data_IF_494903254491
#
_entry.id   IF_494903254491
#
_cell.length_a   1.000
_cell.length_b   1.000
_cell.length_c   1.000
_cell.angle_alpha   90.00
_cell.angle_beta   90.00
_cell.angle_gamma   90.00
#
_symmetry.space_group_name_H-M   'P 1'
#
loop_
_entity.id
_entity.type
_entity.pdbx_description
1 polymer ?
#
# COMPACT_ATOMS: atom_id res chain seq x y z
N UNK A 1 -15.90 10.74 2.43
CA UNK A 1 -15.91 9.37 1.61
C UNK A 1 -16.63 8.31 1.99
N UNK A 2 -16.43 8.14 3.07
CA UNK A 2 -17.13 6.98 4.13
C UNK A 2 -18.88 7.19 3.88
N UNK A 3 -19.23 8.52 4.27
CA UNK A 3 -20.70 9.09 4.39
C UNK A 3 -21.31 8.44 2.80
N UNK A 4 -20.63 9.09 2.04
CA UNK A 4 -21.31 8.68 0.75
C UNK A 4 -21.22 7.45 0.33
N UNK A 5 -20.78 6.54 0.50
CA UNK A 5 -21.04 4.96 0.64
C UNK A 5 -21.82 4.57 1.19
N UNK A 6 -21.96 4.70 2.81
CA UNK A 6 -23.33 4.61 3.79
C UNK A 6 -24.23 4.95 2.74
N UNK A 7 -24.94 6.02 2.41
CA UNK A 7 -26.44 6.71 2.20
C UNK A 7 -26.06 6.14 0.60
N UNK A 8 -24.97 5.58 0.23
CA UNK A 8 -25.17 4.87 -1.29
C UNK A 8 -25.86 3.12 -0.73
N UNK A 9 -25.07 2.49 -0.16
CA UNK A 9 -25.93 1.46 0.48
C UNK A 9 -26.99 1.24 0.78
N UNK A 10 -27.36 2.69 1.62
CA UNK A 10 -28.80 2.86 2.40
C UNK A 10 -29.78 2.94 1.31
N UNK A 11 -29.60 3.67 -0.22
CA UNK A 11 -30.76 3.13 -1.18
C UNK A 11 -30.64 1.55 -1.55
N UNK A 12 -29.27 0.84 -2.01
CA UNK A 12 -29.54 0.00 -2.66
C UNK A 12 -30.49 -0.77 -1.72
N UNK A 13 -29.91 -1.19 -0.67
CA UNK A 13 -30.83 -1.98 0.83
C UNK A 13 -32.30 -2.00 0.25
N UNK A 14 -32.88 0.15 0.64
CA UNK A 14 -34.37 0.08 0.14
C UNK A 14 -34.78 -0.59 -0.78
N UNK A 15 -34.32 -0.01 -1.91
CA UNK A 15 -34.16 -0.71 -3.26
C UNK A 15 -34.62 -2.12 -3.04
N UNK A 16 -33.66 -2.78 -2.77
CA UNK A 16 -33.64 -4.43 -2.64
C UNK A 16 -34.90 -4.76 -1.54
N UNK A 17 -34.97 -3.97 -0.58
CA UNK A 17 -36.69 -4.31 0.11
C UNK A 17 -37.76 -3.94 -0.58
N UNK A 18 -38.18 -2.66 -1.67
CA UNK A 18 -38.59 -2.40 -2.11
C UNK A 18 -39.29 -3.44 -3.46
N UNK A 19 -38.38 -4.02 -3.88
CA UNK A 19 -37.99 -5.60 -4.84
C UNK A 19 -38.75 -6.69 -4.53
N UNK A 20 -38.57 -6.78 -3.09
CA UNK A 20 -38.74 -8.14 -2.29
C UNK A 20 -40.99 -7.82 -2.42
N UNK A 21 -40.85 -6.42 -2.20
CA UNK A 21 -42.40 -6.04 -1.99
C UNK A 21 -42.63 -5.65 -0.78
N UNK A 22 -40.93 -5.24 0.40
CA UNK A 22 -41.59 -4.49 1.50
C UNK A 22 -42.37 -3.07 1.60
N UNK A 23 -43.02 -2.97 1.93
CA UNK A 23 -44.01 -1.49 1.82
C UNK A 23 -43.03 -0.59 2.64
N UNK A 24 -42.78 -0.76 4.01
CA UNK A 24 -41.77 -0.03 5.22
C UNK A 24 -40.95 -0.99 5.86
N UNK A 25 -39.92 -0.86 6.63
CA UNK A 25 -38.72 -1.16 7.28
C UNK A 25 -38.24 -0.27 8.19
N UNK A 26 -38.07 -1.05 9.47
CA UNK A 26 -37.15 -0.08 10.91
C UNK A 26 -36.06 0.63 10.46
N UNK A 27 -35.73 1.54 10.84
CA UNK A 27 -34.68 1.91 10.70
C UNK A 27 -33.50 0.95 11.15
N UNK A 28 -33.50 0.70 12.15
CA UNK A 28 -32.43 -0.18 13.01
C UNK A 28 -32.45 -1.48 12.00
N UNK A 29 -33.61 -2.09 11.02
CA UNK A 29 -33.10 -2.97 10.81
C UNK A 29 -32.35 -3.09 9.11
N UNK A 30 -32.84 -2.10 8.87
CA UNK A 30 -32.35 -1.29 7.59
C UNK A 30 -30.49 -1.00 7.80
N UNK A 31 -30.32 0.04 9.15
CA UNK A 31 -29.03 -0.22 9.37
C UNK A 31 -28.47 -1.92 9.35
N UNK A 32 -28.33 -2.36 10.15
CA UNK A 32 -28.32 -3.95 10.32
C UNK A 32 -27.67 -4.58 8.86
N UNK A 33 -28.86 -4.33 7.88
CA UNK A 33 -28.54 -4.55 6.14
C UNK A 33 -27.57 -4.25 5.67
N UNK A 34 -27.60 -2.93 6.11
CA UNK A 34 -26.34 -2.28 5.50
C UNK A 34 -24.96 -2.82 5.66
N UNK A 35 -24.96 -3.01 7.25
CA UNK A 35 -23.84 -3.21 7.84
C UNK A 35 -23.31 -5.07 7.35
N UNK A 36 -24.56 -5.61 7.56
CA UNK A 36 -24.00 -6.86 6.78
C UNK A 36 -23.53 -6.88 5.54
N UNK A 37 -24.19 -5.87 4.56
CA UNK A 37 -23.73 -6.18 3.12
C UNK A 37 -22.86 -5.08 3.00
N UNK A 38 -22.25 -4.70 3.30
CA UNK A 38 -20.80 -4.08 3.39
C UNK A 38 -19.50 -4.97 4.03
N UNK A 39 -19.91 -6.03 5.36
CA UNK A 39 -18.94 -6.99 5.67
C UNK A 39 -19.04 -8.15 4.74
N UNK A 40 -20.25 -8.28 3.83
CA UNK A 40 -19.91 -9.20 3.44
C UNK A 40 -19.23 -9.26 1.51
N UNK A 41 -18.96 -7.74 1.06
CA UNK A 41 -18.01 -7.35 0.24
C UNK A 41 -16.84 -7.43 0.90
N UNK A 42 -16.83 -6.90 1.52
CA UNK A 42 -15.39 -6.75 2.17
C UNK A 42 -14.91 -8.57 2.33
N UNK A 43 -15.75 -9.27 2.86
CA UNK A 43 -15.28 -10.77 3.22
C UNK A 43 -14.82 -11.45 1.68
N UNK A 44 -15.30 -11.20 0.41
CA UNK A 44 -15.60 -11.32 -0.86
C UNK A 44 -14.03 -11.38 -0.99
N UNK A 45 -13.83 -9.86 -0.96
CA UNK A 45 -12.48 -9.24 -1.40
C UNK A 45 -11.44 -9.80 -0.86
N UNK A 46 -11.32 -9.56 0.73
CA UNK A 46 -10.33 -10.54 1.75
C UNK A 46 -10.11 -11.53 0.54
N UNK A 47 -10.73 -12.78 1.05
CA UNK A 47 -10.64 -13.93 0.40
C UNK A 47 -9.90 -13.95 -0.88
N UNK A 48 -10.86 -13.28 -1.62
CA UNK A 48 -9.94 -12.85 -3.28
C UNK A 48 -8.64 -12.40 -3.12
N UNK A 49 -8.30 -11.59 -2.42
CA UNK A 49 -6.80 -11.15 -2.35
C UNK A 49 -5.89 -12.12 -1.44
N UNK A 50 -6.36 -13.04 -0.52
CA UNK A 50 -5.71 -13.77 0.62
C UNK A 50 -5.11 -15.02 -0.85
N UNK A 51 -6.31 -15.82 -2.14
CA UNK A 51 -6.07 -16.25 -2.59
C UNK A 51 -5.13 -15.95 -3.98
N UNK A 52 -5.18 -14.54 -3.80
CA UNK A 52 -4.01 -13.99 -4.69
C UNK A 52 -2.92 -14.44 -4.09
N UNK A 53 -2.63 -13.61 -3.40
CA UNK A 53 -1.46 -13.54 -2.44
C UNK A 53 -0.73 -14.93 -2.09
N UNK A 54 -1.54 -16.13 -2.05
CA UNK A 54 -1.00 -17.51 -2.36
C UNK A 54 -0.57 -17.76 -3.72
N UNK A 55 -1.47 -17.34 -4.85
CA UNK A 55 -0.66 -17.69 -5.86
C UNK A 55 0.22 -16.41 -6.12
N UNK A 56 1.28 -15.91 -5.27
CA UNK A 56 2.03 -15.23 -5.29
C UNK A 56 1.73 -13.80 -6.80
N UNK A 57 0.48 -13.04 -6.40
CA UNK A 57 0.08 -12.24 -7.04
C UNK A 57 -0.28 -11.34 -6.32
N UNK A 58 -0.42 -10.12 -6.56
CA UNK A 58 -0.68 -8.20 -5.75
C UNK A 58 -2.00 -8.49 -6.38
N UNK A 59 -2.60 -9.01 -7.54
CA UNK A 59 -4.06 -8.28 -7.90
C UNK A 59 -5.08 -10.07 -8.26
N UNK A 60 -6.50 -9.84 -7.30
CA UNK A 60 -7.02 -10.86 -7.55
C UNK A 60 -7.76 -10.95 -8.89
N UNK A 61 -7.81 -11.98 -9.47
CA UNK A 61 -8.78 -12.02 -10.75
C UNK A 61 -9.76 -12.59 -10.44
N UNK A 62 -10.71 -13.60 -11.44
CA UNK A 62 -11.85 -14.26 -11.39
C UNK A 62 -11.70 -15.78 -11.08
N UNK A 63 -10.20 -16.77 -11.64
CA UNK A 63 -10.33 -17.32 -10.42
C UNK A 63 -10.00 -17.67 -8.89
N UNK A 64 -9.93 -16.45 -8.50
CA UNK A 64 -9.35 -16.33 -7.16
C UNK A 64 -11.18 -15.99 -6.21
N UNK A 65 -11.52 -15.07 -7.07
CA UNK A 65 -13.28 -14.92 -6.96
C UNK A 65 -14.30 -16.52 -7.44
N UNK A 66 -13.75 -17.03 -8.03
CA UNK A 66 -14.40 -18.39 -8.00
C UNK A 66 -13.97 -18.93 -6.33
N UNK A 67 -12.63 -19.08 -6.15
CA UNK A 67 -12.00 -20.11 -5.09
C UNK A 67 -13.21 -19.51 -4.01
N UNK A 68 -13.02 -18.08 -3.65
CA UNK A 68 -13.30 -17.38 -2.69
C UNK A 68 -15.06 -17.40 -2.48
N UNK A 69 -15.87 -17.83 -3.56
CA UNK A 69 -17.26 -17.89 -4.20
C UNK A 69 -17.54 -19.32 -3.21
N UNK A 70 -16.64 -20.42 -3.81
CA UNK A 70 -16.73 -21.79 -3.09
C UNK A 70 -16.76 -22.15 -1.83
N UNK A 71 -15.83 -20.87 -1.09
CA UNK A 71 -15.54 -21.37 0.37
C UNK A 71 -16.30 -20.64 1.38
N UNK A 72 -17.16 -19.16 0.38
CA UNK A 72 -18.07 -18.82 1.59
C UNK A 72 -19.88 -19.42 0.78
N UNK A 73 -19.94 -21.05 0.05
CA UNK A 73 -21.23 -21.13 -0.63
C UNK A 73 -21.80 -20.23 -1.05
N UNK A 74 -20.86 -19.86 -2.12
CA UNK A 74 -22.07 -18.73 -2.84
C UNK A 74 -22.07 -19.45 -4.37
N UNK A 75 -23.04 -19.54 -4.93
CA UNK A 75 -23.45 -19.91 -5.73
C UNK A 75 -23.33 -19.41 -7.22
N UNK A 76 -22.74 -19.70 -7.99
CA UNK A 76 -22.64 -18.63 -9.66
C UNK A 76 -23.77 -18.78 -10.22
N UNK A 77 -24.43 -19.82 -9.92
CA UNK A 77 -25.67 -19.85 -10.99
C UNK A 77 -26.59 -19.21 -10.53
N UNK A 78 -27.15 -19.30 -8.82
CA UNK A 78 -27.97 -18.61 -8.33
C UNK A 78 -27.34 -17.57 -8.15
N UNK A 79 -26.29 -16.55 -8.74
CA UNK A 79 -25.80 -15.29 -8.53
C UNK A 79 -26.90 -15.07 -10.19
N UNK A 80 -26.12 -15.91 -10.95
CA UNK A 80 -26.61 -15.15 -12.59
C UNK A 80 -28.15 -15.50 -12.33
N UNK A 81 -28.94 -16.44 -12.00
CA UNK A 81 -30.38 -16.31 -12.37
C UNK A 81 -31.02 -15.08 -11.40
N UNK A 82 -30.69 -14.89 -9.93
CA UNK A 82 -31.01 -13.25 -9.60
C UNK A 82 -31.03 -11.99 -10.34
N UNK A 83 -29.16 -12.17 -10.85
CA UNK A 83 -29.22 -10.67 -11.79
C UNK A 83 -29.89 -10.49 -13.10
N UNK A 84 -30.46 -11.88 -13.40
CA UNK A 84 -31.45 -11.73 -14.67
C UNK A 84 -32.77 -11.52 -13.94
N UNK A 85 -32.85 -12.09 -13.03
CA UNK A 85 -34.34 -11.52 -12.11
C UNK A 85 -34.79 -9.77 -11.97
N UNK A 86 -33.40 -9.61 -11.57
CA UNK A 86 -33.32 -8.11 -10.56
C UNK A 86 -33.10 -6.65 -11.78
N UNK A 87 -32.79 -7.51 -13.41
CA UNK A 87 -31.89 -6.68 -14.37
C UNK A 87 -32.67 -5.45 -13.96
N UNK A 88 -33.86 -5.40 -14.45
CA UNK A 88 -34.81 -4.26 -14.28
C UNK A 88 -34.87 -2.99 -13.18
N UNK A 89 -34.41 -3.07 -12.04
CA UNK A 89 -33.99 -2.20 -11.02
C UNK A 89 -33.55 -1.10 -11.58
N UNK A 90 -34.77 0.20 -11.98
CA UNK A 90 -34.71 1.94 -11.94
C UNK A 90 -34.07 2.40 -10.82
N UNK A 91 -33.71 2.56 -10.46
CA UNK A 91 -32.94 3.73 -9.11
C UNK A 91 -33.51 4.65 -9.66
N UNK A 92 -34.14 5.41 -8.72
CA UNK A 92 -34.63 6.71 -8.71
C UNK A 92 -33.62 7.88 -9.20
N UNK A 93 -32.58 7.96 -8.59
CA UNK A 93 -31.70 8.62 -8.70
C UNK A 93 -30.37 8.27 -9.02
N UNK A 94 -29.64 9.23 -10.28
CA UNK A 94 -28.27 8.88 -10.54
C UNK A 94 -27.13 9.03 -9.87
N UNK A 95 -26.26 8.10 -8.88
CA UNK A 95 -25.23 8.00 -8.33
C UNK A 95 -24.20 9.07 -9.22
N UNK A 96 -24.09 9.96 -7.92
CA UNK A 96 -23.05 11.02 -8.14
C UNK A 96 -21.60 10.27 -8.40
N UNK A 97 -20.72 10.83 -9.52
CA UNK A 97 -19.46 10.23 -9.79
C UNK A 97 -18.30 10.50 -8.59
N UNK A 98 -17.85 9.68 -7.74
CA UNK A 98 -16.72 9.84 -6.71
C UNK A 98 -15.91 11.41 -7.72
N UNK A 99 -15.58 12.53 -7.41
CA UNK A 99 -14.97 13.51 -7.65
C UNK A 99 -12.99 12.35 -7.67
N UNK A 100 -12.73 12.85 -8.76
CA UNK A 100 -10.99 12.17 -8.11
C UNK A 100 -10.37 13.09 -7.43
N UNK A 101 -9.49 12.09 -6.77
CA UNK A 101 -8.62 12.57 -6.23
C UNK A 101 -7.84 13.12 -7.10
N UNK A 102 -6.91 14.66 -6.88
CA UNK A 102 -5.62 14.58 -7.41
C UNK A 102 -4.68 14.03 -6.69
N UNK A 103 -4.02 12.81 -7.62
CA UNK A 103 -2.67 12.01 -6.81
C UNK A 103 -1.75 12.90 -7.16
N UNK A 104 -1.46 13.19 -6.10
CA UNK A 104 0.29 13.55 -5.71
C UNK A 104 1.28 12.44 -6.10
N UNK A 105 1.63 12.26 -7.33
CA UNK A 105 2.97 11.78 -7.83
C UNK A 105 4.16 12.49 -6.47
N UNK A 106 4.32 11.74 -5.99
CA UNK A 106 5.77 11.86 -5.14
C UNK A 106 6.79 11.11 -6.08
N UNK A 107 7.03 12.57 -6.98
CA UNK A 107 8.30 12.08 -7.72
C UNK A 107 9.39 11.82 -6.63
N UNK A 108 10.05 10.48 -6.57
CA UNK A 108 11.41 10.72 -5.89
C UNK A 108 12.47 11.87 -6.10
N UNK A 109 12.29 12.54 -5.12
CA UNK A 109 13.84 13.70 -5.26
C UNK A 109 14.89 13.22 -5.73
N UNK A 110 15.72 13.79 -6.73
CA UNK A 110 16.94 13.48 -6.65
C UNK A 110 17.79 14.47 -5.35
N UNK A 111 18.96 14.22 -4.91
CA UNK A 111 19.24 14.82 -4.28
C UNK A 111 19.64 16.34 -4.59
N UNK A 112 19.56 17.36 -3.91
CA UNK A 112 19.54 19.02 -3.97
C UNK A 112 21.04 19.30 -3.98
N UNK A 113 21.73 18.61 -4.90
CA UNK A 113 23.48 19.73 -5.62
C UNK A 113 23.20 20.39 -6.33
N UNK A 114 22.29 21.93 -6.01
CA UNK A 114 23.49 22.98 -7.25
C UNK A 114 21.73 23.97 -6.74
N UNK A 115 21.77 24.22 -5.15
CA UNK A 115 20.88 25.68 -4.95
C UNK A 115 21.41 26.32 -3.86
N UNK A 116 22.76 26.64 -4.13
CA UNK A 116 23.76 28.21 -3.72
C UNK A 116 24.98 28.49 -4.48
N UNK A 117 24.66 29.73 -5.43
CA UNK A 117 25.48 30.75 -5.84
C UNK A 117 24.43 31.83 -6.30
N UNK A 118 24.42 32.53 -5.14
CA UNK A 118 23.61 33.84 -5.59
C UNK A 118 24.08 34.71 -4.27
N UNK A 119 24.74 36.21 -4.45
CA UNK A 119 24.69 36.56 -3.36
C UNK A 119 25.52 36.44 -1.86
N UNK A 120 26.02 37.67 -1.47
CA UNK A 120 26.79 39.03 -1.95
C UNK A 120 27.76 39.74 -0.61
N UNK A 121 28.64 39.97 -0.60
CA UNK A 121 29.32 41.13 0.26
C UNK A 121 29.04 41.22 1.94
N UNK A 122 30.29 41.20 2.43
CA UNK A 122 30.81 42.37 3.59
C UNK A 122 30.88 42.03 4.94
N UNK A 123 30.76 42.10 6.13
CA UNK A 123 32.21 42.33 6.60
C UNK A 123 32.80 42.10 8.09
N UNK A 124 33.82 41.45 7.93
CA UNK A 124 34.54 42.20 9.09
C UNK A 124 33.73 42.25 10.59
N UNK A 125 34.39 41.75 11.79
CA UNK A 125 35.90 41.24 12.40
C UNK A 125 35.24 40.50 13.66
N UNK A 126 36.44 39.70 14.25
CA UNK A 126 36.39 39.62 15.63
C UNK A 126 37.15 38.49 15.97
N UNK A 127 38.24 38.43 16.31
CA UNK A 127 39.20 37.48 16.72
C UNK A 127 39.04 37.34 18.70
N UNK A 128 39.71 35.90 18.80
CA UNK A 128 39.83 35.95 20.63
C UNK A 128 38.72 34.35 20.88
N UNK A 129 39.10 33.67 21.84
CA UNK A 129 40.98 33.24 22.39
C UNK A 129 40.97 31.81 22.66
N UNK A 130 41.82 31.05 22.88
CA UNK A 130 42.65 30.05 23.15
C UNK A 130 41.15 29.19 24.28
N UNK A 131 41.71 27.94 24.12
CA UNK A 131 41.52 26.52 25.34
C UNK A 131 42.60 25.72 24.65
N UNK A 132 43.75 25.11 25.46
CA UNK A 132 44.35 24.16 25.29
C UNK A 132 43.83 22.92 26.10
N UNK A 133 43.55 21.70 25.28
CA UNK A 133 44.17 20.37 26.26
C UNK A 133 43.41 19.22 25.75
N UNK A 134 43.42 17.67 25.22
CA UNK A 134 45.02 17.86 25.62
C UNK A 134 44.85 16.11 24.73
N UNK A 135 45.95 15.52 24.34
CA UNK A 135 46.17 14.56 23.65
C UNK A 135 45.76 12.79 23.77
N UNK A 136 45.08 12.54 22.83
CA UNK A 136 44.71 10.67 22.55
C UNK A 136 44.90 10.44 21.49
N UNK A 137 46.19 9.88 21.50
CA UNK A 137 47.02 9.00 20.40
C UNK A 137 46.00 7.61 20.01
N UNK A 138 45.00 7.56 19.23
CA UNK A 138 44.99 6.59 18.70
C UNK A 138 45.06 6.54 17.47
N UNK A 139 45.21 5.18 17.13
CA UNK A 139 46.07 5.26 15.66
C UNK A 139 45.24 4.85 14.78
N UNK A 140 45.76 6.01 13.56
CA UNK A 140 44.56 6.14 12.37
C UNK A 140 45.49 4.27 11.62
N UNK A 141 44.84 3.68 11.25
CA UNK A 141 45.23 2.44 10.49
C UNK A 141 44.60 2.97 8.91
N UNK A 142 45.79 3.29 8.31
CA UNK A 142 45.18 3.82 6.68
C UNK A 142 44.32 2.63 6.07
N UNK A 143 42.99 3.27 6.27
CA UNK A 143 41.62 2.66 5.28
C UNK A 143 42.34 2.71 3.79
N UNK A 144 42.61 1.97 2.98
CA UNK A 144 43.24 1.96 2.02
C UNK A 144 41.82 2.27 0.90
N UNK A 145 42.00 3.51 -0.13
CA UNK A 145 40.88 4.02 -0.75
C UNK A 145 39.83 2.34 -1.25
N UNK A 146 38.93 1.94 -0.66
CA UNK A 146 38.45 1.52 -1.61
C UNK A 146 37.86 1.76 -3.27
N UNK A 147 38.05 1.38 -4.19
CA UNK A 147 38.43 1.85 -5.80
C UNK A 147 36.37 1.51 -5.87
N UNK A 148 35.68 2.72 -5.55
CA UNK A 148 34.60 2.75 -6.06
C UNK A 148 34.21 2.78 -7.18
N UNK A 149 33.72 1.46 -7.75
CA UNK A 149 33.67 0.99 -9.26
C UNK A 149 32.48 2.68 -9.91
N UNK A 150 32.70 2.86 -10.86
CA UNK A 150 32.29 3.84 -11.58
C UNK A 150 30.44 3.63 -11.66
N UNK A 151 29.93 2.58 -11.74
CA UNK A 151 28.75 2.26 -11.36
C UNK A 151 27.90 2.10 -10.36
N UNK A 152 28.58 2.54 -9.15
CA UNK A 152 27.65 2.38 -7.96
C UNK A 152 27.38 4.13 -7.68
N UNK A 153 25.93 4.08 -7.50
CA UNK A 153 25.81 5.36 -7.13
C UNK A 153 26.19 5.56 -5.81
N UNK A 154 26.19 7.31 -5.41
CA UNK A 154 27.04 8.02 -4.49
C UNK A 154 25.89 7.89 -3.37
N UNK A 155 24.61 8.40 -3.52
CA UNK A 155 23.47 7.64 -2.80
C UNK A 155 23.66 6.17 -1.65
N UNK A 156 24.47 5.08 -2.15
CA UNK A 156 24.40 4.20 -1.49
C UNK A 156 25.60 4.18 -0.09
N UNK A 157 24.96 4.06 1.15
CA UNK A 157 25.60 3.61 2.10
C UNK A 157 26.80 2.88 1.68
N UNK A 158 28.04 3.19 2.22
CA UNK A 158 29.75 2.13 2.12
C UNK A 158 29.23 0.89 2.23
N UNK A 159 30.10 0.09 1.54
CA UNK A 159 29.81 -1.69 1.66
C UNK A 159 30.42 -1.38 3.22
N UNK A 160 30.01 -2.67 4.03
CA UNK A 160 30.89 -2.62 5.23
C UNK A 160 32.06 -3.41 5.31
N UNK A 161 33.01 -3.27 6.12
CA UNK A 161 34.20 -3.81 5.87
C UNK A 161 34.35 -5.16 5.76
N UNK A 162 35.37 -5.51 5.16
CA UNK A 162 35.88 -7.19 4.58
C UNK A 162 35.68 -8.23 5.79
N UNK A 163 36.03 -7.87 6.73
CA UNK A 163 35.87 -8.79 8.24
C UNK A 163 34.27 -8.79 8.28
N UNK A 164 33.13 -8.24 7.80
CA UNK A 164 31.81 -8.71 8.14
C UNK A 164 31.47 -9.35 7.12
N UNK A 165 32.02 -9.77 6.15
CA UNK A 165 31.57 -10.71 4.73
C UNK A 165 32.44 -12.13 5.07
N UNK A 166 33.29 -12.37 5.97
CA UNK A 166 34.05 -13.58 6.18
C UNK A 166 33.21 -14.61 7.21
N UNK A 167 31.73 -14.09 7.66
CA UNK A 167 31.63 -14.73 8.70
C UNK A 167 29.69 -15.31 8.60
N UNK A 168 29.94 -16.11 6.96
CA UNK A 168 28.69 -17.07 6.54
C UNK A 168 29.28 -18.54 6.43
N UNK A 169 28.72 -19.43 7.25
CA UNK A 169 28.96 -20.74 7.41
C UNK A 169 27.88 -21.29 6.94
N UNK A 170 28.67 -21.71 5.25
CA UNK A 170 28.24 -22.23 3.64
C UNK A 170 28.71 -23.44 4.11
N UNK A 171 27.34 -24.25 4.89
CA UNK A 171 27.45 -25.20 4.48
C UNK A 171 26.91 -26.68 3.39
N UNK A 172 28.61 -27.08 2.78
CA UNK A 172 28.67 -28.08 1.98
C UNK A 172 27.44 -28.92 2.00
N UNK A 173 26.91 -29.12 0.73
CA UNK A 173 25.83 -30.20 1.02
C UNK A 173 26.88 -31.22 -0.02
N UNK A 174 26.78 -32.26 0.73
CA UNK A 174 27.57 -33.50 0.00
C UNK A 174 26.80 -34.11 -1.10
N UNK A 175 26.93 -34.04 -2.57
CA UNK A 175 25.79 -34.87 -3.45
C UNK A 175 27.13 -36.19 -3.65
N UNK A 176 26.36 -37.13 -3.42
CA UNK A 176 27.31 -38.47 -3.19
C UNK A 176 26.34 -38.74 -4.53
N UNK A 177 27.69 -39.35 -5.25
CA UNK A 177 27.41 -40.13 -6.55
C UNK A 177 27.04 -41.46 -6.46
#
# INVERSE_FOLDING_TARGET
MEEYASRLMEKVVAKMCEDIGFDATRASTLDTLIDIGRRYIEQIGEKASINAEIANRTSPNVLDLDAAFDELGISWEHTRQFFQETSDLKFPHVVPEPKPRKVIFCKPSLPEEQRSKEKTTQSEDELDLMDEEEDDKKKKEDEKPVDKQSHIPEFLPKFPDEHTYRHTNVSKSQREG
#
